data_IF_433894246534
#
_entry.id   IF_433894246534
#
_cell.length_a   1.000
_cell.length_b   1.000
_cell.length_c   1.000
_cell.angle_alpha   90.00
_cell.angle_beta   90.00
_cell.angle_gamma   90.00
#
_symmetry.space_group_name_H-M   'P 1'
#
loop_
_entity.id
_entity.type
_entity.pdbx_description
1 polymer ?
#
# COMPACT_ATOMS: atom_id res chain seq x y z
N UNK A 1 -30.52 71.38 -50.13
CA UNK A 1 -29.38 72.03 -49.18
C UNK A 1 -30.61 71.58 -47.46
N UNK A 2 -31.20 71.09 -47.30
CA UNK A 2 -31.87 70.72 -46.17
C UNK A 2 -31.35 69.43 -45.92
N UNK A 3 -30.82 68.75 -46.52
CA UNK A 3 -30.43 67.01 -46.25
C UNK A 3 -29.18 67.37 -45.86
N UNK A 4 -28.19 68.09 -46.67
CA UNK A 4 -26.79 67.94 -46.15
C UNK A 4 -26.63 68.42 -44.37
N UNK A 5 -27.64 69.01 -44.34
CA UNK A 5 -27.53 69.93 -42.95
C UNK A 5 -27.66 68.68 -41.55
N UNK A 6 -28.96 67.80 -42.47
CA UNK A 6 -28.99 66.88 -41.24
C UNK A 6 -28.32 65.57 -40.81
N UNK A 7 -27.01 65.47 -41.87
CA UNK A 7 -25.66 64.12 -41.68
C UNK A 7 -24.84 65.09 -40.76
N UNK A 8 -24.65 66.63 -41.18
CA UNK A 8 -23.31 66.70 -39.94
C UNK A 8 -23.93 66.93 -38.79
N UNK A 9 -25.90 67.01 -38.30
CA UNK A 9 -25.88 67.15 -36.79
C UNK A 9 -26.09 65.16 -36.32
N UNK A 10 -25.90 64.67 -37.01
CA UNK A 10 -26.08 63.14 -36.90
C UNK A 10 -24.79 62.49 -36.17
N UNK A 11 -23.06 63.25 -37.51
CA UNK A 11 -22.90 62.63 -37.46
C UNK A 11 -21.37 63.68 -36.11
N UNK A 12 -21.97 64.31 -35.57
CA UNK A 12 -21.53 64.57 -34.15
C UNK A 12 -21.94 64.51 -33.38
N UNK A 13 -23.24 64.13 -33.04
CA UNK A 13 -24.04 63.47 -32.16
C UNK A 13 -23.30 62.15 -31.92
N UNK A 14 -22.75 61.03 -32.77
CA UNK A 14 -22.39 60.09 -32.68
C UNK A 14 -20.76 59.77 -32.27
N UNK A 15 -19.73 61.00 -32.22
CA UNK A 15 -19.04 61.24 -31.42
C UNK A 15 -18.77 61.52 -30.16
N UNK A 16 -20.03 62.31 -29.31
CA UNK A 16 -20.06 62.37 -27.84
C UNK A 16 -20.54 60.80 -27.48
N UNK A 17 -21.07 60.47 -27.65
CA UNK A 17 -21.59 58.76 -27.33
C UNK A 17 -20.48 57.70 -27.17
N UNK A 18 -19.02 58.21 -27.51
CA UNK A 18 -17.96 57.34 -27.54
C UNK A 18 -16.99 57.31 -25.71
N UNK A 19 -17.31 58.74 -25.21
CA UNK A 19 -16.65 58.69 -23.98
C UNK A 19 -17.98 59.08 -22.88
N UNK A 20 -17.94 57.74 -22.59
CA UNK A 20 -18.22 57.85 -21.40
C UNK A 20 -19.05 55.96 -20.82
N UNK A 21 -18.12 55.33 -21.21
CA UNK A 21 -18.00 53.86 -20.56
C UNK A 21 -17.36 54.48 -19.42
N UNK A 22 -17.89 53.95 -18.04
CA UNK A 22 -17.25 53.74 -16.65
C UNK A 22 -16.10 53.16 -17.05
N UNK A 23 -15.04 52.84 -17.46
CA UNK A 23 -13.79 51.48 -17.42
C UNK A 23 -13.46 51.27 -15.88
N UNK A 24 -14.72 49.99 -16.19
CA UNK A 24 -14.77 49.47 -14.84
C UNK A 24 -13.01 49.08 -14.36
N UNK A 25 -12.32 49.79 -13.00
CA UNK A 25 -10.88 49.40 -12.81
C UNK A 25 -10.47 48.22 -12.30
N UNK A 26 -10.54 47.49 -12.71
CA UNK A 26 -10.02 45.85 -12.59
C UNK A 26 -8.76 45.96 -11.47
N UNK A 27 -9.15 45.59 -10.22
CA UNK A 27 -8.03 45.95 -9.38
C UNK A 27 -8.29 44.33 -8.94
N UNK A 28 -7.48 43.22 -9.35
CA UNK A 28 -7.44 42.25 -8.90
C UNK A 28 -6.11 41.89 -7.49
N UNK A 29 -6.46 42.55 -6.45
CA UNK A 29 -5.21 42.84 -5.35
C UNK A 29 -6.33 43.33 -4.03
N UNK A 30 -5.76 42.74 -3.35
CA UNK A 30 -6.14 43.11 -1.79
C UNK A 30 -5.82 44.60 -1.51
N UNK A 31 -6.57 45.24 -0.67
CA UNK A 31 -6.29 46.64 -0.68
C UNK A 31 -6.03 46.61 1.33
N UNK A 32 -5.24 48.04 1.55
CA UNK A 32 -5.68 47.77 2.98
C UNK A 32 -4.69 47.23 4.08
N UNK A 33 -3.65 46.31 2.88
CA UNK A 33 -2.85 45.61 3.92
C UNK A 33 -2.05 46.12 5.35
N UNK A 34 -2.60 46.25 6.24
CA UNK A 34 -1.67 46.20 7.76
C UNK A 34 -1.22 45.39 8.31
N UNK A 35 0.22 45.17 8.91
CA UNK A 35 0.48 44.11 9.89
C UNK A 35 0.80 44.79 10.94
N UNK A 36 0.48 44.04 12.13
CA UNK A 36 0.89 44.32 13.19
C UNK A 36 1.23 43.35 14.51
N UNK A 37 2.53 43.62 14.95
CA UNK A 37 3.62 43.13 15.70
C UNK A 37 2.71 42.68 16.94
N UNK A 38 2.30 41.59 17.17
CA UNK A 38 2.13 40.95 19.06
C UNK A 38 3.36 40.67 19.58
N UNK A 39 3.32 40.33 20.56
CA UNK A 39 4.53 39.85 21.43
C UNK A 39 5.18 38.30 20.49
N UNK A 40 4.53 37.69 20.26
CA UNK A 40 5.11 36.26 19.85
C UNK A 40 4.17 35.94 17.75
N UNK A 41 3.69 36.85 17.82
CA UNK A 41 2.73 36.76 16.17
C UNK A 41 2.97 38.22 15.51
N UNK A 42 2.83 37.75 14.43
CA UNK A 42 2.77 39.04 12.87
C UNK A 42 1.01 38.95 12.68
N UNK A 43 -0.10 39.69 12.95
CA UNK A 43 -1.04 39.81 12.03
C UNK A 43 -1.11 40.67 11.33
N UNK A 44 -1.88 40.07 9.90
CA UNK A 44 -1.99 40.87 8.86
C UNK A 44 -3.66 40.65 8.83
N UNK A 45 -3.79 42.32 8.23
CA UNK A 45 -5.27 42.32 7.95
C UNK A 45 -5.17 42.84 6.67
N UNK A 46 -6.15 42.43 5.66
CA UNK A 46 -6.45 43.53 4.49
C UNK A 46 -7.80 43.94 4.39
N UNK A 47 -8.11 43.95 2.76
CA UNK A 47 -9.44 44.32 2.50
C UNK A 47 -9.59 43.71 1.47
N UNK A 48 -10.67 42.78 1.25
CA UNK A 48 -11.39 41.37 -0.11
C UNK A 48 -11.09 42.62 -1.31
N UNK A 49 -10.95 42.25 -2.86
CA UNK A 49 -11.21 42.53 -3.89
C UNK A 49 -12.27 42.46 -4.49
N UNK A 50 -13.39 43.24 -4.92
CA UNK A 50 -14.32 43.39 -5.10
C UNK A 50 -14.71 42.91 -6.59
N UNK A 51 -13.58 43.04 -7.37
CA UNK A 51 -13.30 42.66 -9.09
C UNK A 51 -13.08 41.28 -9.13
N UNK A 52 -12.76 40.25 -8.13
CA UNK A 52 -12.40 39.21 -8.82
C UNK A 52 -13.50 38.09 -7.80
N UNK A 53 -14.32 37.06 -8.63
CA UNK A 53 -15.42 36.24 -8.06
C UNK A 53 -14.45 34.82 -7.45
N UNK A 54 -15.17 34.19 -6.48
CA UNK A 54 -14.17 32.80 -6.56
C UNK A 54 -13.10 32.96 -6.18
N UNK A 55 -12.45 33.76 -5.69
CA UNK A 55 -10.80 34.15 -5.27
C UNK A 55 -10.15 33.31 -4.25
N UNK A 56 -9.07 33.06 -3.79
CA UNK A 56 -8.32 32.56 -3.12
C UNK A 56 -6.65 33.59 -2.43
N UNK A 57 -7.24 33.86 -1.24
CA UNK A 57 -5.85 34.69 -1.19
C UNK A 57 -4.69 34.07 -0.72
N UNK A 58 -3.37 34.20 -1.38
CA UNK A 58 -2.05 33.69 -0.82
C UNK A 58 -1.28 34.89 0.19
N UNK A 59 -0.88 34.27 1.07
CA UNK A 59 0.06 35.15 1.71
C UNK A 59 1.33 34.33 1.71
N UNK A 60 2.28 35.20 1.22
CA UNK A 60 3.48 34.70 1.01
C UNK A 60 4.77 35.67 2.29
N UNK A 61 5.65 35.06 1.96
CA UNK A 61 6.13 35.88 3.52
C UNK A 61 7.91 34.88 2.84
N UNK A 62 8.78 36.30 2.73
CA UNK A 62 10.17 36.31 2.56
C UNK A 62 11.52 36.92 3.72
N UNK A 63 12.33 36.91 3.95
CA UNK A 63 13.13 37.40 4.39
C UNK A 63 13.86 38.58 3.81
N UNK A 64 13.50 39.39 2.62
CA UNK A 64 13.85 40.83 2.17
C UNK A 64 12.37 40.99 1.07
N UNK A 65 12.06 42.26 0.65
CA UNK A 65 10.97 43.07 0.29
C UNK A 65 10.59 42.10 -0.94
N UNK A 66 9.39 41.43 -1.32
CA UNK A 66 8.82 40.92 -2.31
C UNK A 66 8.72 41.23 -3.03
N UNK A 67 9.49 41.50 -4.51
CA UNK A 67 9.22 42.16 -5.66
C UNK A 67 8.79 40.86 -6.89
N UNK A 68 8.91 40.76 -7.92
CA UNK A 68 9.07 40.00 -9.12
C UNK A 68 9.99 38.90 -9.16
N UNK A 69 11.02 39.86 -9.23
CA UNK A 69 12.80 38.95 -8.93
C UNK A 69 12.44 37.91 -8.26
N UNK A 70 12.17 37.96 -6.85
CA UNK A 70 12.27 37.30 -5.63
C UNK A 70 10.98 36.32 -5.15
N UNK A 71 10.12 36.85 -5.96
CA UNK A 71 9.01 36.31 -5.50
C UNK A 71 9.17 34.58 -5.79
N UNK A 72 9.64 34.13 -6.64
CA UNK A 72 9.85 32.62 -6.97
C UNK A 72 10.45 31.68 -5.64
N UNK A 73 11.52 32.85 -4.71
CA UNK A 73 11.98 32.29 -3.47
C UNK A 73 10.77 32.69 -2.54
N UNK A 74 10.01 33.64 -2.50
CA UNK A 74 9.11 33.70 -1.56
C UNK A 74 8.44 32.00 -0.82
N UNK A 75 7.94 32.11 0.40
CA UNK A 75 7.19 31.01 1.05
C UNK A 75 6.09 30.98 1.38
N UNK A 76 5.03 30.33 0.84
CA UNK A 76 3.61 30.50 0.54
C UNK A 76 3.68 30.00 2.20
N UNK A 77 3.14 30.84 3.01
CA UNK A 77 2.37 30.96 4.11
C UNK A 77 0.95 29.72 4.64
N UNK A 78 -0.19 30.63 3.94
CA UNK A 78 -1.29 30.55 3.98
C UNK A 78 -1.95 30.08 2.47
N UNK A 79 -3.09 29.84 2.70
CA UNK A 79 -4.54 29.98 1.70
C UNK A 79 -5.46 30.40 2.27
N UNK A 80 -6.05 31.42 1.66
CA UNK A 80 -7.47 31.81 2.94
C UNK A 80 -8.17 32.15 1.45
N UNK A 81 -9.92 31.01 2.15
CA UNK A 81 -11.06 31.76 1.33
C UNK A 81 -11.52 33.06 1.47
N UNK A 82 -12.71 33.62 0.66
CA UNK A 82 -13.40 34.95 0.55
C UNK A 82 -13.51 35.36 1.57
N UNK A 83 -13.78 36.56 2.17
CA UNK A 83 -14.28 36.58 3.59
C UNK A 83 -13.57 36.73 4.46
N UNK A 84 -12.38 35.94 4.52
CA UNK A 84 -11.68 36.22 5.98
C UNK A 84 -10.42 37.05 5.66
N UNK A 85 -10.45 38.10 6.16
CA UNK A 85 -9.37 39.13 6.15
C UNK A 85 -8.58 39.50 7.16
N UNK A 86 -8.11 38.34 7.15
CA UNK A 86 -6.58 38.43 8.11
C UNK A 86 -6.29 36.94 8.57
N UNK A 87 -4.66 37.25 8.73
CA UNK A 87 -3.78 35.93 8.94
C UNK A 87 -3.12 36.49 9.92
N UNK A 88 -2.46 35.24 10.66
CA UNK A 88 -1.67 35.41 12.27
C UNK A 88 -0.34 34.18 11.36
N UNK A 89 0.82 34.93 11.27
CA UNK A 89 2.00 34.41 11.36
C UNK A 89 2.73 34.02 12.66
N UNK A 90 3.44 33.15 13.13
CA UNK A 90 4.23 33.10 14.16
C UNK A 90 5.67 32.52 13.69
N UNK A 91 6.44 33.40 13.20
CA UNK A 91 7.72 32.67 13.07
C UNK A 91 8.63 31.85 13.88
N UNK A 92 9.53 31.41 13.13
CA UNK A 92 10.43 30.49 14.41
C UNK A 92 11.74 31.22 14.80
N UNK A 93 11.87 32.12 13.91
CA UNK A 93 12.94 33.02 13.79
C UNK A 93 12.73 34.54 14.57
N UNK A 94 13.94 35.11 14.96
CA UNK A 94 13.94 36.58 15.19
C UNK A 94 14.72 37.48 13.76
N UNK A 95 13.73 37.28 12.75
CA UNK A 95 14.50 38.15 11.85
C UNK A 95 13.50 38.97 10.75
N UNK A 96 13.55 39.83 9.83
CA UNK A 96 12.79 40.70 9.40
C UNK A 96 12.11 39.94 8.92
N UNK A 97 10.74 39.81 8.59
CA UNK A 97 9.95 39.13 7.19
C UNK A 97 8.97 40.08 6.63
N UNK A 98 9.14 39.74 5.16
CA UNK A 98 8.12 40.84 4.27
C UNK A 98 7.22 40.08 3.52
N UNK A 99 6.03 40.27 3.61
CA UNK A 99 4.71 39.91 3.41
C UNK A 99 4.16 40.31 2.10
N UNK A 100 3.53 39.21 1.52
CA UNK A 100 2.53 39.86 0.07
C UNK A 100 1.14 38.98 0.27
N UNK A 101 0.08 39.44 -0.10
CA UNK A 101 -1.01 39.04 0.00
C UNK A 101 -1.67 38.66 -1.36
N UNK A 102 -1.30 38.18 -2.36
CA UNK A 102 -2.04 37.74 -3.81
C UNK A 102 -3.33 37.20 -4.09
N UNK A 103 -3.56 37.11 -5.27
CA UNK A 103 -5.21 37.32 -4.99
C UNK A 103 -4.78 35.65 -6.17
N UNK A 104 -5.52 34.05 -6.31
CA UNK A 104 -5.63 33.38 -7.06
C UNK A 104 -7.24 33.40 -7.78
N UNK A 105 -7.52 33.39 -9.01
CA UNK A 105 -8.58 33.14 -9.25
C UNK A 105 -9.20 31.89 -9.56
N UNK A 106 -10.51 31.54 -9.57
CA UNK A 106 -11.28 29.91 -9.73
C UNK A 106 -10.40 29.23 -11.08
N UNK A 107 -9.92 29.73 -11.80
CA UNK A 107 -8.93 28.91 -12.78
C UNK A 107 -7.52 28.85 -12.73
N UNK A 108 -6.79 28.89 -10.85
CA UNK A 108 -6.00 28.58 -10.83
C UNK A 108 -4.69 29.59 -11.14
N UNK A 109 -4.74 30.73 -11.95
CA UNK A 109 -4.16 31.92 -12.18
C UNK A 109 -3.61 32.63 -11.33
N UNK A 110 -2.72 33.34 -10.59
CA UNK A 110 -2.15 34.23 -9.96
C UNK A 110 -1.63 35.59 -9.96
N UNK A 111 -2.51 36.56 -9.67
CA UNK A 111 -2.30 38.17 -10.20
C UNK A 111 -1.05 38.64 -9.20
N UNK A 112 0.22 38.03 -9.93
CA UNK A 112 1.26 39.13 -9.19
C UNK A 112 1.57 40.01 -9.49
N UNK A 113 0.52 41.14 -8.76
CA UNK A 113 1.29 41.95 -8.74
C UNK A 113 1.59 42.60 -7.45
N UNK A 114 2.50 43.64 -7.30
CA UNK A 114 3.20 43.87 -6.19
C UNK A 114 3.09 45.57 -5.72
N UNK A 115 2.47 45.60 -5.27
CA UNK A 115 1.96 47.31 -4.90
C UNK A 115 2.35 47.81 -3.73
N UNK A 116 3.51 48.31 -3.69
CA UNK A 116 3.66 48.61 -2.00
C UNK A 116 2.50 49.05 -1.34
N UNK A 117 1.94 49.22 0.09
CA UNK A 117 1.61 49.51 0.96
C UNK A 117 -0.09 49.31 0.52
N UNK A 118 -0.27 48.31 -0.25
CA UNK A 118 -1.35 47.73 -1.07
C UNK A 118 -1.44 46.02 -0.20
N UNK A 119 -0.73 45.73 -1.10
CA UNK A 119 -1.13 43.99 -0.77
C UNK A 119 0.42 43.56 -0.43
N UNK A 120 1.15 44.26 0.02
CA UNK A 120 2.54 43.99 0.06
C UNK A 120 3.51 45.31 1.28
N UNK A 121 4.47 44.23 2.02
CA UNK A 121 4.92 45.21 3.18
C UNK A 121 6.62 45.89 2.15
N UNK A 122 6.84 46.81 2.40
CA UNK A 122 8.30 47.82 1.81
C UNK A 122 9.11 47.80 3.20
N UNK A 123 8.57 47.26 4.38
CA UNK A 123 9.41 47.62 5.90
C UNK A 123 8.78 46.21 6.52
N UNK A 124 10.48 44.97 6.74
CA UNK A 124 10.42 44.34 7.10
C UNK A 124 9.91 44.36 8.87
N UNK A 125 9.07 43.46 9.39
CA UNK A 125 8.82 43.15 10.65
C UNK A 125 9.05 41.87 11.19
N UNK A 126 9.76 42.44 12.89
CA UNK A 126 10.26 40.78 13.18
C UNK A 126 9.18 40.74 14.62
N UNK A 127 8.90 39.23 14.95
CA UNK A 127 8.10 39.14 16.51
C UNK A 127 9.50 39.48 17.80
N UNK A 128 8.84 39.86 18.96
CA UNK A 128 10.00 40.16 19.80
C UNK A 128 10.18 38.80 20.33
N UNK A 129 9.22 37.79 20.79
CA UNK A 129 9.48 36.70 21.51
C UNK A 129 9.15 35.72 20.03
N UNK A 130 9.38 34.40 20.67
CA UNK A 130 9.41 33.89 19.44
C UNK A 130 8.19 32.33 20.85
N UNK A 131 7.01 31.94 19.61
CA UNK A 131 6.21 31.57 19.91
C UNK A 131 6.30 30.44 20.85
N UNK A 132 5.25 30.12 21.86
CA UNK A 132 5.53 28.89 22.52
C UNK A 132 5.75 27.43 21.80
N UNK A 133 5.50 26.44 21.96
CA UNK A 133 5.37 25.16 21.76
C UNK A 133 3.98 25.10 21.53
N UNK A 134 3.11 25.75 22.33
CA UNK A 134 1.80 25.19 23.16
C UNK A 134 0.88 26.72 22.08
N UNK A 135 1.09 27.63 21.69
CA UNK A 135 1.08 28.19 20.71
C UNK A 135 0.69 27.93 19.15
N UNK A 136 1.54 27.21 18.96
CA UNK A 136 2.40 26.59 17.73
C UNK A 136 1.63 24.95 17.16
N UNK A 137 1.05 24.34 18.53
CA UNK A 137 0.65 22.91 18.41
C UNK A 137 -0.87 22.90 17.69
N UNK A 138 -1.13 22.28 17.02
CA UNK A 138 -2.45 22.20 16.06
C UNK A 138 -3.35 21.31 17.30
N UNK A 139 -4.42 21.79 16.96
CA UNK A 139 -5.87 21.33 18.14
C UNK A 139 -6.39 20.41 17.03
N UNK A 140 -6.68 19.50 17.19
CA UNK A 140 -7.75 18.08 16.66
C UNK A 140 -9.16 18.34 17.34
N UNK A 141 -9.89 18.31 15.97
CA UNK A 141 -11.10 18.29 16.22
C UNK A 141 -12.06 17.17 15.65
N UNK A 142 -13.10 17.22 15.80
CA UNK A 142 -13.92 16.04 15.16
C UNK A 142 -13.74 14.57 14.65
N UNK A 143 -12.81 13.79 15.86
CA UNK A 143 -12.76 12.39 16.04
C UNK A 143 -13.62 11.68 15.57
N UNK A 144 -13.31 11.02 14.41
CA UNK A 144 -14.25 9.82 14.39
C UNK A 144 -13.67 8.55 14.34
N UNK A 145 -14.42 7.55 13.59
CA UNK A 145 -14.08 6.25 13.74
C UNK A 145 -15.31 5.47 13.00
N UNK A 146 -14.62 4.46 11.63
CA UNK A 146 -15.70 3.71 11.35
C UNK A 146 -15.07 2.64 10.78
N UNK A 147 -15.73 1.68 11.69
CA UNK A 147 -15.25 0.50 10.40
C UNK A 147 -15.40 0.40 9.10
N UNK A 148 -14.73 -0.14 8.65
CA UNK A 148 -14.09 -0.28 6.70
C UNK A 148 -14.04 -1.91 6.37
N UNK A 149 -14.09 -2.78 5.40
CA UNK A 149 -13.66 -3.82 5.66
C UNK A 149 -13.40 -4.51 6.88
N UNK A 150 -12.25 -5.03 6.44
CA UNK A 150 -11.06 -5.95 7.54
C UNK A 150 -10.40 -4.56 8.60
N UNK A 151 -10.74 -3.26 8.53
CA UNK A 151 -10.15 -2.26 9.29
C UNK A 151 -10.91 -1.04 10.05
N UNK A 152 -10.43 -0.01 10.40
CA UNK A 152 -11.12 0.97 11.36
C UNK A 152 -10.21 2.43 10.13
N UNK A 153 -11.38 3.23 9.65
CA UNK A 153 -11.10 5.00 9.31
C UNK A 153 -11.19 5.12 10.14
N UNK A 154 -10.05 5.79 10.69
CA UNK A 154 -10.24 7.11 11.63
C UNK A 154 -10.17 8.72 11.22
N UNK A 155 -10.74 9.29 11.18
CA UNK A 155 -10.71 11.25 10.95
C UNK A 155 -10.99 11.78 11.95
N UNK A 156 -10.72 12.84 11.39
CA UNK A 156 -10.12 13.84 12.24
C UNK A 156 -10.16 15.45 11.38
N UNK A 157 -10.32 16.29 12.13
CA UNK A 157 -9.90 18.04 11.75
C UNK A 157 -8.78 18.54 12.63
N UNK A 158 -7.42 19.01 11.71
CA UNK A 158 -6.38 19.62 12.12
C UNK A 158 -6.72 21.36 12.59
N UNK A 159 -6.44 21.67 12.78
CA UNK A 159 -6.70 23.43 13.08
C UNK A 159 -5.35 23.64 12.35
N UNK A 160 -4.11 23.15 12.45
CA UNK A 160 -2.76 23.73 11.64
C UNK A 160 -1.66 22.65 10.33
N UNK A 161 -1.24 23.24 9.79
CA UNK A 161 -1.18 22.70 8.85
C UNK A 161 0.53 22.27 8.91
N UNK A 162 1.16 21.39 8.50
CA UNK A 162 2.59 20.70 8.71
C UNK A 162 3.11 21.34 10.33
N UNK A 163 2.27 20.35 11.02
CA UNK A 163 2.54 19.73 12.20
C UNK A 163 2.97 18.15 12.22
N UNK A 164 3.51 17.72 13.31
CA UNK A 164 3.42 16.08 13.42
C UNK A 164 2.79 15.51 14.31
N UNK A 165 1.56 14.83 13.63
CA UNK A 165 0.65 14.39 15.27
C UNK A 165 0.76 12.79 15.42
N UNK A 166 1.02 12.31 16.45
CA UNK A 166 0.80 11.01 17.07
C UNK A 166 -0.36 10.69 17.70
N UNK A 167 -0.71 9.49 16.48
CA UNK A 167 -1.91 8.73 17.17
C UNK A 167 -1.61 7.56 18.14
N UNK A 168 -2.65 7.29 19.16
CA UNK A 168 -2.44 6.55 19.89
C UNK A 168 -4.12 5.95 19.96
N UNK A 169 -3.80 4.43 20.41
CA UNK A 169 -4.68 3.59 20.59
C UNK A 169 -5.29 2.53 22.06
N UNK A 170 -5.58 3.01 22.39
CA UNK A 170 -6.28 2.58 24.12
C UNK A 170 -7.07 1.12 24.10
N UNK A 171 -7.07 0.30 24.81
CA UNK A 171 -8.41 -0.45 25.39
C UNK A 171 -9.43 0.14 26.15
N UNK A 172 -9.32 1.26 27.03
CA UNK A 172 -9.37 1.95 27.84
C UNK A 172 -9.76 3.43 27.18
N UNK A 173 -10.93 4.20 27.54
CA UNK A 173 -10.67 5.73 27.39
C UNK A 173 -9.62 6.79 27.47
N UNK A 174 -9.58 7.33 26.53
CA UNK A 174 -8.35 8.86 27.16
C UNK A 174 -8.74 9.83 27.96
N UNK A 175 -8.80 10.10 28.63
CA UNK A 175 -9.45 11.13 29.30
C UNK A 175 -7.94 11.81 29.98
N UNK A 176 -6.69 11.23 30.40
CA UNK A 176 -5.81 11.98 31.31
C UNK A 176 -4.28 11.65 30.61
N UNK A 177 -3.64 12.27 30.99
CA UNK A 177 -2.36 11.58 30.58
C UNK A 177 -1.71 10.64 31.03
N UNK A 178 -2.88 10.05 32.29
CA UNK A 178 -2.07 8.96 33.31
C UNK A 178 -2.64 7.16 32.49
N UNK A 179 -3.59 7.83 31.22
CA UNK A 179 -4.05 6.53 30.09
C UNK A 179 -3.12 6.62 29.63
N UNK A 180 -2.12 7.51 28.79
CA UNK A 180 -1.09 6.89 27.87
C UNK A 180 -0.10 5.80 28.57
N UNK A 181 0.10 5.47 29.91
CA UNK A 181 0.54 4.29 30.10
C UNK A 181 0.07 3.22 29.44
N UNK A 182 -1.20 3.13 29.54
CA UNK A 182 -1.51 1.92 28.79
C UNK A 182 -1.68 1.96 27.33
N UNK A 183 -1.14 3.29 26.65
CA UNK A 183 -2.38 3.91 24.92
C UNK A 183 -0.69 3.44 23.95
N UNK A 184 -0.81 2.49 23.77
CA UNK A 184 0.14 2.28 22.18
C UNK A 184 -0.07 3.18 21.26
N UNK A 185 1.30 3.91 20.79
CA UNK A 185 1.39 4.63 19.78
C UNK A 185 1.49 3.69 18.35
N UNK A 186 0.54 4.10 17.99
CA UNK A 186 0.54 3.39 16.33
C UNK A 186 1.49 4.11 15.82
N UNK A 187 1.16 5.30 14.96
CA UNK A 187 1.88 6.05 14.74
C UNK A 187 1.92 7.48 14.36
N UNK A 188 3.01 8.59 14.23
CA UNK A 188 3.02 9.98 13.73
C UNK A 188 2.58 10.33 12.24
N UNK A 189 1.47 11.00 12.31
CA UNK A 189 0.93 11.55 11.20
C UNK A 189 1.53 12.69 11.11
N UNK A 190 1.35 13.46 9.27
CA UNK A 190 1.42 15.06 9.12
C UNK A 190 0.16 15.43 9.19
N UNK A 191 -0.24 16.61 9.64
CA UNK A 191 -1.32 17.45 9.95
C UNK A 191 -2.16 18.05 8.88
N UNK A 192 -1.63 17.61 7.63
CA UNK A 192 -1.99 17.92 6.44
C UNK A 192 -2.77 16.63 6.08
N UNK A 193 -2.81 15.47 6.98
CA UNK A 193 -3.95 14.60 6.49
C UNK A 193 -4.92 14.26 7.35
N UNK A 194 -6.39 14.20 6.82
CA UNK A 194 -6.92 14.03 8.10
C UNK A 194 -7.48 12.89 8.13
N UNK A 195 -7.10 11.80 7.85
CA UNK A 195 -7.74 10.25 7.98
C UNK A 195 -6.60 9.58 7.98
N UNK A 196 -6.48 8.48 8.61
CA UNK A 196 -5.90 7.22 8.15
C UNK A 196 -6.63 5.84 8.72
N UNK A 197 -5.92 4.94 8.00
CA UNK A 197 -6.52 3.43 8.13
C UNK A 197 -5.74 3.14 9.06
N UNK A 198 -6.28 1.89 10.59
CA UNK A 198 -5.91 1.16 11.25
C UNK A 198 -6.47 -0.33 11.20
N UNK A 199 -5.72 -1.14 11.93
CA UNK A 199 -5.82 -2.62 11.26
C UNK A 199 -5.94 -3.15 13.05
N UNK A 200 -6.66 -2.95 14.22
CA UNK A 200 -6.84 -3.41 15.39
C UNK A 200 -6.97 -4.84 15.24
N UNK A 201 -6.85 -5.93 16.42
CA UNK A 201 -7.19 -6.68 16.57
C UNK A 201 -8.68 -7.30 16.95
N UNK A 202 -9.57 -8.56 15.74
CA UNK A 202 -10.90 -8.48 16.02
C UNK A 202 -10.89 -8.91 16.96
N UNK A 203 -12.21 -8.42 17.83
CA UNK A 203 -13.41 -8.41 19.30
C UNK A 203 -12.50 -7.62 20.15
N UNK A 204 -11.84 -6.77 19.80
CA UNK A 204 -11.32 -5.99 21.17
C UNK A 204 -11.65 -4.72 20.99
N UNK A 205 -12.22 -3.89 21.37
CA UNK A 205 -12.88 -2.73 21.27
C UNK A 205 -12.00 -1.82 21.79
N UNK A 206 -11.69 -0.56 20.88
CA UNK A 206 -10.24 0.45 20.90
C UNK A 206 -10.70 1.62 21.00
N UNK A 207 -10.22 2.48 21.51
CA UNK A 207 -10.30 3.90 21.82
C UNK A 207 -8.90 5.09 21.12
N UNK A 208 -9.49 5.86 19.71
CA UNK A 208 -7.96 6.20 19.65
C UNK A 208 -8.05 7.62 19.83
N UNK A 209 -7.34 8.16 19.82
CA UNK A 209 -6.17 10.06 20.35
C UNK A 209 -5.69 10.01 20.00
N UNK A 210 -5.24 11.84 19.34
CA UNK A 210 -4.65 12.19 18.49
C UNK A 210 -4.07 13.43 19.18
N UNK A 211 -3.21 13.71 19.31
CA UNK A 211 -2.01 14.85 19.81
C UNK A 211 -0.91 15.30 19.35
N UNK A 212 -0.71 16.68 19.26
CA UNK A 212 0.13 17.08 18.67
C UNK A 212 1.45 16.84 19.17
N UNK A 213 2.86 16.13 18.21
CA UNK A 213 3.82 15.49 18.75
C UNK A 213 4.78 16.72 19.55
N UNK A 214 4.23 18.15 19.51
CA UNK A 214 5.51 19.12 20.10
C UNK A 214 4.53 19.41 21.63
N UNK A 215 3.52 19.25 21.85
CA UNK A 215 2.42 19.10 23.56
C UNK A 215 3.39 17.88 24.14
N UNK A 216 3.74 16.56 23.76
CA UNK A 216 4.00 16.12 23.80
C UNK A 216 5.15 15.58 24.37
N UNK A 217 6.52 16.43 23.94
CA UNK A 217 7.78 16.77 23.95
C UNK A 217 7.51 17.75 25.05
N UNK A 218 7.14 18.75 25.45
CA UNK A 218 7.01 19.70 26.62
C UNK A 218 6.04 19.28 27.57
N UNK A 219 5.52 17.81 27.47
CA UNK A 219 4.50 16.79 29.04
C UNK A 219 3.34 17.82 29.03
N UNK A 220 2.97 18.69 27.76
CA UNK A 220 1.88 19.65 27.82
C UNK A 220 0.35 18.99 27.18
N UNK A 221 0.17 17.91 28.10
CA UNK A 221 -1.03 16.80 27.09
C UNK A 221 -2.37 16.48 27.57
N UNK A 222 -3.17 17.21 27.18
CA UNK A 222 -4.65 17.33 26.79
C UNK A 222 -5.62 16.25 26.47
N UNK A 223 -6.47 15.39 26.90
CA UNK A 223 -7.58 14.51 26.19
C UNK A 223 -8.85 15.68 26.43
N UNK A 224 -9.50 15.65 24.95
CA UNK A 224 -10.91 15.81 25.05
C UNK A 224 -12.22 14.89 24.23
N UNK A 225 -12.62 14.09 25.12
CA UNK A 225 -13.39 13.30 24.40
C UNK A 225 -14.08 14.12 23.23
N UNK A 226 -14.64 13.64 22.12
CA UNK A 226 -15.64 14.05 20.62
C UNK A 226 -14.33 14.63 19.74
N UNK A 227 -13.35 14.96 20.60
CA UNK A 227 -12.57 16.57 20.07
C UNK A 227 -11.02 15.86 19.36
N UNK A 228 -10.26 15.37 20.47
CA UNK A 228 -9.36 14.88 19.77
C UNK A 228 -8.53 13.12 20.34
N UNK A 229 -10.03 12.91 21.07
CA UNK A 229 -10.14 11.56 21.58
C UNK A 229 -11.66 10.70 21.35
N UNK A 230 -12.04 9.70 20.94
CA UNK A 230 -13.07 8.89 20.84
C UNK A 230 -13.87 8.79 21.75
N UNK A 231 -15.26 9.28 21.69
CA UNK A 231 -16.00 9.01 23.22
C UNK A 231 -16.26 7.55 23.34
N UNK A 232 -16.94 6.57 22.10
CA UNK A 232 -17.17 5.58 21.91
C UNK A 232 -16.01 4.49 21.36
N UNK A 233 -15.67 3.40 21.84
CA UNK A 233 -14.86 2.40 21.76
C UNK A 233 -15.35 2.10 19.84
N UNK A 234 -14.41 2.04 19.23
CA UNK A 234 -14.61 0.78 17.98
C UNK A 234 -14.30 -0.54 17.71
N UNK A 235 -14.89 -1.51 17.46
CA UNK A 235 -14.40 -2.77 17.79
C UNK A 235 -14.61 -3.87 15.67
N UNK A 236 -13.73 -3.95 15.95
CA UNK A 236 -13.87 -5.02 14.72
C UNK A 236 -14.54 -6.12 15.02
N UNK A 237 -15.62 -6.79 13.83
CA UNK A 237 -16.40 -7.85 14.27
C UNK A 237 -15.25 -9.31 14.18
N UNK A 238 -15.54 -10.04 14.96
CA UNK A 238 -14.65 -11.84 14.70
C UNK A 238 -14.84 -12.30 13.63
N UNK A 239 -13.86 -12.97 12.98
CA UNK A 239 -13.94 -13.41 11.74
C UNK A 239 -13.32 -13.12 10.81
N UNK A 240 -13.07 -11.75 11.03
CA UNK A 240 -12.28 -10.99 9.77
C UNK A 240 -10.69 -11.02 10.25
N UNK A 241 -9.95 -11.60 8.54
CA UNK A 241 -8.66 -11.44 8.86
C UNK A 241 -8.23 -10.20 8.28
N UNK A 242 -7.23 -9.36 9.13
CA UNK A 242 -6.84 -8.20 9.08
C UNK A 242 -5.47 -8.42 9.22
N UNK A 243 -5.41 -7.34 7.67
CA UNK A 243 -4.05 -6.99 6.99
C UNK A 243 -3.51 -8.18 6.22
N UNK A 244 -4.32 -9.35 6.05
CA UNK A 244 -3.50 -10.27 5.03
C UNK A 244 -3.86 -10.37 3.97
N UNK A 245 -3.15 -11.11 2.71
CA UNK A 245 -4.05 -11.20 1.33
C UNK A 245 -4.75 -12.32 1.27
N UNK A 246 -5.97 -11.79 0.46
CA UNK A 246 -6.70 -12.53 0.43
C UNK A 246 -6.34 -14.72 0.23
N UNK A 247 -7.15 -15.35 0.70
CA UNK A 247 -6.14 -16.84 0.98
C UNK A 247 -6.44 -17.53 -0.52
N UNK A 248 -5.58 -17.30 -1.24
CA UNK A 248 -4.94 -18.21 -2.20
C UNK A 248 -4.92 -19.76 -1.27
N UNK A 249 -5.68 -20.61 -1.37
CA UNK A 249 -5.90 -21.47 -0.79
C UNK A 249 -5.20 -22.46 -1.88
N UNK A 250 -3.50 -22.42 -1.40
CA UNK A 250 -2.44 -23.29 -1.80
C UNK A 250 -2.89 -24.72 -1.47
N UNK A 251 -3.76 -25.56 -1.80
CA UNK A 251 -3.94 -26.68 -1.77
C UNK A 251 -2.41 -27.56 -1.74
N UNK A 252 -1.74 -27.89 -0.63
CA UNK A 252 -0.44 -28.67 -0.50
C UNK A 252 -1.06 -30.17 -1.15
N UNK A 253 -0.05 -30.21 -2.17
CA UNK A 253 -0.96 -31.61 -3.00
C UNK A 253 -0.28 -32.78 -2.19
N UNK A 254 0.40 -32.56 -1.11
CA UNK A 254 0.30 -33.80 -0.07
C UNK A 254 0.43 -33.60 1.27
N UNK A 255 -0.43 -34.11 1.75
CA UNK A 255 -0.14 -34.08 3.79
C UNK A 255 0.91 -34.25 4.38
N UNK A 256 0.88 -33.32 5.27
CA UNK A 256 2.01 -33.31 6.42
C UNK A 256 2.71 -34.93 6.35
N UNK A 257 4.00 -35.07 5.89
CA UNK A 257 4.33 -36.57 6.39
C UNK A 257 4.18 -37.00 7.76
N UNK A 258 3.73 -38.30 7.45
CA UNK A 258 3.53 -38.71 9.41
C UNK A 258 4.62 -39.18 9.73
N UNK A 259 5.12 -38.43 10.72
CA UNK A 259 6.54 -38.95 11.65
C UNK A 259 5.63 -39.88 12.73
N UNK A 260 5.70 -41.78 12.50
CA UNK A 260 5.48 -42.53 13.17
C UNK A 260 6.55 -42.51 13.97
N UNK A 261 6.32 -42.11 15.36
CA UNK A 261 7.38 -42.15 16.74
C UNK A 261 6.59 -43.46 16.89
N UNK A 262 7.49 -44.53 16.54
CA UNK A 262 7.81 -45.89 17.16
C UNK A 262 8.41 -45.98 18.41
N UNK A 263 9.45 -44.85 18.55
CA UNK A 263 10.72 -44.94 19.75
C UNK A 263 10.55 -44.02 20.15
N UNK A 264 10.53 -43.83 21.93
CA UNK A 264 11.07 -42.99 22.42
C UNK A 264 12.59 -42.30 22.52
N UNK A 265 12.37 -40.55 22.34
CA UNK A 265 13.57 -40.21 22.31
C UNK A 265 14.64 -40.51 23.51
N UNK A 266 13.95 -40.26 24.20
CA UNK A 266 15.04 -40.24 25.52
C UNK A 266 15.38 -41.46 26.75
N UNK A 267 14.27 -43.08 25.80
CA UNK A 267 14.39 -44.13 26.85
C UNK A 267 15.21 -45.29 25.56
N UNK A 268 14.91 -45.66 24.82
CA UNK A 268 14.89 -46.05 23.37
C UNK A 268 13.95 -47.20 23.49
N UNK A 269 12.62 -47.48 23.56
CA UNK A 269 11.76 -48.25 24.26
C UNK A 269 10.71 -47.95 22.90
N UNK A 270 10.46 -48.67 22.85
CA UNK A 270 9.08 -49.20 21.66
C UNK A 270 7.79 -48.25 22.26
N UNK A 271 7.01 -47.11 21.40
CA UNK A 271 5.97 -46.60 22.10
C UNK A 271 4.87 -47.27 20.82
N UNK A 272 3.81 -47.57 21.74
CA UNK A 272 2.54 -47.63 20.47
C UNK A 272 2.27 -46.52 20.27
N UNK A 273 2.69 -46.27 18.57
CA UNK A 273 2.04 -45.34 17.55
C UNK A 273 0.59 -44.57 18.35
N UNK A 274 0.93 -43.42 18.20
CA UNK A 274 -0.83 -42.81 18.90
C UNK A 274 -1.17 -43.42 17.92
N UNK A 275 -2.76 -43.27 18.70
CA UNK A 275 -4.14 -44.24 17.71
C UNK A 275 -4.56 -42.95 16.62
N UNK A 276 -3.92 -41.34 16.83
CA UNK A 276 -4.76 -40.91 15.49
C UNK A 276 -4.01 -41.20 14.49
N UNK A 277 -2.60 -42.37 14.46
CA UNK A 277 -1.81 -42.47 12.84
C UNK A 277 -2.07 -43.54 12.57
N UNK A 278 -3.23 -44.46 13.22
CA UNK A 278 -3.69 -46.60 12.65
C UNK A 278 -4.54 -46.60 12.97
N UNK A 279 -5.59 -46.08 12.62
CA UNK A 279 -6.89 -46.46 12.58
C UNK A 279 -7.11 -47.31 11.10
N UNK A 280 -6.65 -48.16 10.71
CA UNK A 280 -7.21 -48.78 9.51
C UNK A 280 -8.36 -49.03 9.29
N UNK A 281 -9.11 -49.08 10.43
CA UNK A 281 -10.13 -49.28 10.38
C UNK A 281 -11.37 -48.19 9.71
N UNK A 282 -11.20 -47.85 8.79
CA UNK A 282 -12.23 -46.83 7.95
C UNK A 282 -13.57 -46.86 8.87
N UNK A 283 -13.73 -46.07 9.61
CA UNK A 283 -15.40 -45.44 10.31
C UNK A 283 -16.06 -44.88 9.44
N UNK A 284 -17.42 -45.12 9.43
CA UNK A 284 -18.37 -44.75 8.84
C UNK A 284 -18.64 -43.01 9.54
N UNK A 285 -18.71 -41.81 8.82
CA UNK A 285 -18.94 -40.62 9.00
C UNK A 285 -20.31 -40.65 9.84
N UNK A 286 -20.58 -39.76 10.87
CA UNK A 286 -21.93 -39.87 10.81
C UNK A 286 -22.67 -38.60 9.99
N UNK A 287 -23.56 -39.15 10.06
CA UNK A 287 -24.65 -37.96 8.80
C UNK A 287 -24.61 -36.47 9.02
N UNK A 288 -24.08 -36.06 10.34
CA UNK A 288 -23.84 -34.17 10.62
C UNK A 288 -22.18 -34.18 10.37
N UNK A 289 -21.30 -35.02 10.24
CA UNK A 289 -20.11 -34.96 10.06
C UNK A 289 -20.23 -35.06 8.32
N UNK A 290 -20.95 -35.39 7.64
CA UNK A 290 -20.58 -35.91 5.76
C UNK A 290 -21.04 -34.83 5.65
N UNK A 291 -22.25 -34.09 6.26
CA UNK A 291 -22.88 -32.93 5.73
C UNK A 291 -21.72 -31.86 5.90
N UNK A 292 -21.07 -31.29 7.09
CA UNK A 292 -20.14 -30.33 7.49
C UNK A 292 -19.17 -30.89 6.31
N UNK A 293 -18.54 -31.67 6.30
CA UNK A 293 -17.11 -32.03 5.49
C UNK A 293 -17.82 -31.97 4.17
N UNK A 294 -19.19 -31.94 3.34
CA UNK A 294 -19.41 -32.25 2.41
C UNK A 294 -19.51 -30.17 1.89
N UNK A 295 -20.12 -29.39 2.53
CA UNK A 295 -19.89 -27.95 2.77
C UNK A 295 -17.99 -28.03 2.44
N UNK A 296 -17.46 -28.09 3.43
CA UNK A 296 -16.28 -28.00 3.27
C UNK A 296 -15.79 -27.99 2.07
N UNK A 297 -15.88 -29.52 1.09
CA UNK A 297 -15.06 -29.70 -0.03
C UNK A 297 -15.90 -28.85 -1.03
N UNK A 298 -17.11 -28.53 -1.18
CA UNK A 298 -17.68 -27.80 -2.28
C UNK A 298 -17.66 -26.23 -1.83
N UNK A 299 -17.03 -25.95 -0.81
CA UNK A 299 -16.43 -24.46 -1.22
C UNK A 299 -15.22 -24.55 -2.02
N UNK A 300 -14.16 -26.14 -1.91
CA UNK A 300 -12.95 -25.95 -2.38
C UNK A 300 -12.74 -26.33 -3.59
N UNK A 301 -12.35 -25.78 -4.61
CA UNK A 301 -11.78 -26.00 -6.00
C UNK A 301 -10.33 -26.96 -5.54
N UNK A 302 -11.08 -28.44 -5.43
CA UNK A 302 -9.57 -29.33 -5.98
C UNK A 302 -9.72 -29.49 -7.55
N UNK A 303 -8.34 -28.31 -7.91
CA UNK A 303 -8.05 -29.04 -9.07
C UNK A 303 -7.60 -30.21 -9.47
N UNK A 304 -7.87 -30.64 -10.40
CA UNK A 304 -7.07 -31.77 -10.47
C UNK A 304 -5.78 -31.87 -11.06
N UNK A 305 -4.54 -31.97 -10.57
CA UNK A 305 -3.18 -31.62 -11.03
C UNK A 305 -3.27 -31.83 -12.75
N UNK A 306 -2.49 -31.06 -13.32
CA UNK A 306 -2.26 -31.57 -14.69
C UNK A 306 -1.36 -32.79 -14.93
N UNK A 307 -2.12 -33.69 -15.75
CA UNK A 307 -0.97 -34.54 -16.27
C UNK A 307 0.12 -33.83 -16.47
N UNK A 308 1.45 -34.95 -16.38
CA UNK A 308 2.97 -34.35 -16.47
C UNK A 308 3.42 -34.66 -17.83
N UNK A 309 3.83 -33.73 -18.23
CA UNK A 309 4.10 -33.72 -19.96
C UNK A 309 5.58 -33.43 -20.17
N UNK A 310 6.28 -34.91 -21.19
CA UNK A 310 7.31 -34.99 -21.55
C UNK A 310 8.07 -33.81 -21.36
N UNK A 311 9.05 -33.78 -20.39
CA UNK A 311 10.55 -32.30 -20.12
C UNK A 311 11.60 -32.81 -20.42
N UNK A 312 12.38 -31.56 -21.14
CA UNK A 312 13.61 -32.07 -21.29
C UNK A 312 14.45 -31.00 -20.98
N UNK A 313 15.84 -31.38 -20.45
CA UNK A 313 16.57 -30.52 -19.44
C UNK A 313 17.13 -29.72 -20.17
N UNK A 314 17.09 -28.16 -19.67
CA UNK A 314 17.34 -27.18 -20.43
C UNK A 314 18.88 -27.60 -21.25
N UNK A 315 20.05 -28.39 -20.45
CA UNK A 315 21.32 -28.73 -21.01
C UNK A 315 20.82 -29.53 -22.33
N UNK A 316 19.68 -30.25 -22.60
CA UNK A 316 19.73 -31.13 -24.30
C UNK A 316 18.58 -30.11 -24.89
N UNK A 317 17.94 -29.16 -24.72
CA UNK A 317 17.32 -28.23 -25.46
C UNK A 317 18.43 -27.37 -25.83
N UNK A 318 19.78 -27.03 -25.78
CA UNK A 318 20.85 -26.26 -26.84
C UNK A 318 21.13 -26.75 -27.70
N UNK A 319 21.24 -25.96 -29.05
CA UNK A 319 21.95 -26.41 -30.23
C UNK A 319 23.42 -26.40 -30.68
N UNK A 320 23.75 -26.69 -29.45
CA UNK A 320 25.61 -26.47 -29.33
C UNK A 320 25.72 -28.36 -29.76
N UNK A 321 27.30 -27.86 -30.59
CA UNK A 321 27.85 -29.29 -31.24
C UNK A 321 28.17 -30.29 -30.23
N UNK A 322 26.99 -30.79 -29.60
CA UNK A 322 27.78 -32.04 -27.96
C UNK A 322 28.12 -33.06 -29.06
N UNK A 323 29.79 -33.65 -28.55
CA UNK A 323 30.37 -34.41 -29.41
C UNK A 323 30.00 -35.55 -28.27
N UNK A 324 30.46 -37.05 -28.77
CA UNK A 324 30.65 -38.28 -28.84
C UNK A 324 29.06 -38.54 -27.64
N UNK A 325 28.83 -38.67 -26.38
CA UNK A 325 27.74 -39.72 -25.47
C UNK A 325 27.00 -38.57 -25.44
N UNK A 326 27.02 -37.01 -25.62
CA UNK A 326 25.94 -36.40 -24.76
C UNK A 326 25.15 -36.34 -26.53
N UNK A 327 25.70 -36.65 -27.43
CA UNK A 327 25.27 -36.67 -28.89
C UNK A 327 24.65 -37.84 -29.13
N UNK A 328 24.61 -39.54 -28.18
CA UNK A 328 24.40 -40.52 -28.50
C UNK A 328 22.47 -40.02 -27.08
N UNK A 329 22.95 -39.44 -26.49
CA UNK A 329 21.33 -39.23 -25.66
C UNK A 329 20.73 -38.27 -26.22
N UNK A 330 20.81 -37.02 -26.97
CA UNK A 330 20.31 -36.33 -28.03
C UNK A 330 19.75 -36.61 -28.69
N UNK A 331 20.44 -37.67 -29.67
CA UNK A 331 19.33 -38.89 -30.60
C UNK A 331 18.41 -40.10 -30.32
N UNK A 332 18.67 -40.42 -28.83
CA UNK A 332 17.54 -40.90 -28.37
C UNK A 332 16.12 -40.18 -27.76
N UNK A 333 16.22 -38.78 -27.19
CA UNK A 333 15.73 -37.97 -26.88
C UNK A 333 14.84 -37.33 -28.18
N UNK A 334 15.68 -36.92 -29.61
CA UNK A 334 14.77 -36.52 -30.31
C UNK A 334 13.80 -37.29 -31.40
N UNK A 335 14.01 -38.58 -31.17
CA UNK A 335 13.50 -39.28 -31.90
C UNK A 335 12.43 -40.10 -31.32
N UNK A 336 12.88 -40.49 -29.88
CA UNK A 336 12.36 -41.55 -29.56
C UNK A 336 11.17 -41.28 -28.60
N UNK A 337 11.69 -39.95 -27.66
CA UNK A 337 11.10 -39.65 -26.51
C UNK A 337 10.00 -37.83 -27.16
N UNK A 338 10.77 -38.09 -28.08
CA UNK A 338 10.08 -36.49 -28.73
C UNK A 338 8.64 -37.49 -29.15
N UNK A 339 8.70 -38.42 -29.82
CA UNK A 339 7.77 -39.28 -30.72
C UNK A 339 6.44 -40.17 -30.06
N UNK A 340 6.97 -40.24 -28.61
CA UNK A 340 6.60 -40.46 -27.58
C UNK A 340 6.41 -41.97 -27.29
N UNK A 341 7.68 -42.71 -28.05
CA UNK A 341 7.55 -44.21 -28.42
C UNK A 341 8.34 -44.76 -27.21
N UNK A 342 7.82 -44.80 -25.86
CA UNK A 342 8.38 -45.28 -24.57
C UNK A 342 8.64 -46.47 -24.45
N UNK A 343 8.32 -47.81 -25.26
CA UNK A 343 9.01 -48.56 -25.06
C UNK A 343 10.43 -48.61 -25.86
N UNK A 344 10.32 -48.37 -26.86
CA UNK A 344 12.10 -48.07 -27.39
C UNK A 344 12.73 -47.24 -26.81
N UNK A 345 12.61 -45.89 -26.49
CA UNK A 345 13.29 -45.43 -25.36
C UNK A 345 13.34 -45.99 -24.33
N UNK A 346 12.71 -46.64 -23.39
CA UNK A 346 13.36 -47.70 -22.53
C UNK A 346 14.44 -48.51 -22.82
N UNK A 347 14.17 -49.21 -24.60
CA UNK A 347 15.54 -50.49 -24.37
C UNK A 347 16.41 -49.20 -24.77
N UNK A 348 16.36 -48.13 -25.60
CA UNK A 348 17.69 -47.29 -25.74
C UNK A 348 18.55 -46.51 -24.38
N UNK A 349 17.69 -46.36 -23.56
CA UNK A 349 18.18 -45.34 -22.46
C UNK A 349 18.57 -47.02 -21.37
N UNK A 350 18.05 -47.97 -21.32
CA UNK A 350 18.62 -48.71 -20.90
C UNK A 350 20.09 -49.45 -20.92
N UNK A 351 19.79 -49.44 -22.74
CA UNK A 351 21.47 -50.22 -23.02
C UNK A 351 22.68 -48.76 -23.56
N UNK A 352 21.97 -47.40 -23.50
CA UNK A 352 22.68 -46.20 -23.05
C UNK A 352 23.49 -46.65 -21.34
N UNK A 353 22.47 -46.74 -20.48
CA UNK A 353 23.38 -46.82 -18.75
C UNK A 353 23.89 -47.98 -19.07
N UNK A 354 24.09 -49.08 -19.71
CA UNK A 354 24.39 -49.92 -19.89
C UNK A 354 25.91 -50.20 -19.56
N UNK A 355 26.84 -48.79 -20.73
CA UNK A 355 28.03 -48.27 -20.40
C UNK A 355 27.97 -47.56 -19.64
N UNK A 356 29.76 -46.95 -19.09
CA UNK A 356 29.86 -46.36 -18.41
C UNK A 356 30.11 -44.98 -19.11
N UNK A 357 29.61 -43.65 -18.41
CA UNK A 357 29.44 -42.79 -18.87
C UNK A 357 30.30 -41.51 -18.01
N UNK A 358 29.88 -40.26 -18.26
CA UNK A 358 30.34 -39.10 -17.66
C UNK A 358 28.85 -39.02 -16.33
N UNK A 359 29.49 -38.78 -15.52
CA UNK A 359 27.84 -38.99 -14.35
C UNK A 359 27.43 -37.74 -14.99
N UNK A 360 27.27 -36.89 -15.16
CA UNK A 360 26.08 -35.83 -15.81
C UNK A 360 25.47 -36.76 -16.82
N UNK A 361 25.90 -36.93 -17.85
CA UNK A 361 25.06 -37.82 -19.06
C UNK A 361 24.23 -38.98 -18.31
N UNK A 362 24.86 -40.09 -17.49
CA UNK A 362 24.12 -40.91 -16.36
C UNK A 362 23.31 -40.28 -15.93
N UNK A 363 23.23 -39.29 -14.97
CA UNK A 363 22.20 -38.34 -14.58
C UNK A 363 21.47 -38.12 -15.03
N UNK A 364 21.46 -37.62 -16.51
CA UNK A 364 20.52 -37.01 -17.25
C UNK A 364 19.80 -38.33 -17.82
N UNK A 365 20.67 -39.08 -18.34
CA UNK A 365 19.94 -40.04 -19.24
C UNK A 365 18.86 -41.15 -17.58
N UNK A 366 19.18 -41.54 -16.80
CA UNK A 366 18.18 -41.40 -15.37
C UNK A 366 16.92 -40.98 -15.25
N UNK A 367 17.47 -39.42 -15.27
CA UNK A 367 16.13 -38.38 -15.39
C UNK A 367 15.03 -38.98 -16.00
N UNK A 368 15.71 -38.89 -17.70
CA UNK A 368 14.79 -39.66 -18.77
C UNK A 368 14.44 -40.41 -18.97
N UNK A 369 14.81 -41.61 -17.98
CA UNK A 369 14.00 -43.58 -17.56
C UNK A 369 13.40 -43.30 -16.77
N UNK A 370 13.63 -42.31 -15.74
CA UNK A 370 12.52 -42.16 -14.63
C UNK A 370 10.84 -41.65 -15.26
N UNK A 371 11.17 -40.56 -16.36
CA UNK A 371 9.68 -40.36 -17.03
C UNK A 371 9.14 -40.91 -18.03
N UNK A 372 10.35 -42.40 -18.69
CA UNK A 372 9.66 -43.15 -19.43
C UNK A 372 9.05 -44.17 -19.41
N UNK A 373 9.50 -44.51 -17.57
CA UNK A 373 9.06 -45.54 -16.63
C UNK A 373 7.81 -44.85 -16.05
N UNK A 374 7.39 -43.69 -15.93
CA UNK A 374 6.23 -43.09 -15.45
C UNK A 374 5.09 -43.39 -16.63
N UNK A 375 5.37 -43.12 -17.84
CA UNK A 375 4.69 -42.89 -18.89
C UNK A 375 3.89 -44.40 -19.65
N UNK A 376 5.12 -45.35 -18.86
CA UNK A 376 4.89 -47.11 -18.94
C UNK A 376 3.81 -47.45 -17.35
N UNK A 377 3.45 -46.47 -16.89
CA UNK A 377 2.54 -46.82 -15.92
C UNK A 377 3.92 -47.50 -14.22
N UNK A 378 4.75 -47.49 -14.70
CA UNK A 378 6.05 -48.39 -13.90
C UNK A 378 6.51 -47.27 -12.82
N UNK A 379 5.16 -47.05 -12.23
CA UNK A 379 5.47 -45.48 -10.61
C UNK A 379 6.30 -46.21 -10.00
N UNK A 380 6.85 -47.25 -9.47
CA UNK A 380 7.56 -47.61 -8.29
C UNK A 380 9.28 -47.51 -9.30
N UNK A 381 9.02 -48.03 -10.11
CA UNK A 381 10.54 -47.81 -11.16
C UNK A 381 11.09 -46.79 -11.70
N UNK A 382 9.80 -45.66 -11.70
CA UNK A 382 10.04 -44.50 -12.09
C UNK A 382 10.41 -43.66 -10.71
N UNK A 383 9.83 -43.93 -9.50
CA UNK A 383 10.40 -43.14 -8.45
C UNK A 383 11.71 -43.62 -7.94
N UNK A 384 12.43 -44.98 -8.51
CA UNK A 384 13.45 -44.86 -7.87
C UNK A 384 14.45 -44.45 -8.73
N UNK A 385 14.68 -44.53 -10.23
CA UNK A 385 15.27 -43.28 -11.09
C UNK A 385 15.49 -42.19 -10.79
N UNK A 386 13.96 -41.28 -10.41
CA UNK A 386 13.93 -39.99 -9.27
C UNK A 386 14.87 -39.96 -8.43
N UNK A 387 14.54 -40.51 -7.77
CA UNK A 387 15.29 -40.45 -6.03
C UNK A 387 16.79 -40.34 -6.43
N UNK A 388 17.31 -41.60 -7.79
CA UNK A 388 18.90 -41.08 -8.05
C UNK A 388 19.54 -39.56 -8.11
N UNK A 389 18.66 -39.23 -9.12
CA UNK A 389 18.48 -38.18 -9.75
C UNK A 389 18.47 -36.84 -8.91
N UNK A 390 17.32 -37.11 -8.04
CA UNK A 390 17.02 -36.04 -6.76
C UNK A 390 18.05 -34.95 -6.53
N UNK A 391 19.42 -35.22 -5.91
CA UNK A 391 20.64 -34.11 -5.75
C UNK A 391 20.98 -33.21 -6.59
N UNK A 392 21.05 -33.73 -7.80
CA UNK A 392 21.05 -32.85 -8.77
C UNK A 392 20.10 -32.24 -9.47
N UNK A 393 18.89 -33.00 -9.75
CA UNK A 393 17.57 -32.03 -10.19
C UNK A 393 16.38 -32.25 -9.15
N UNK A 394 16.85 -31.44 -8.34
CA UNK A 394 15.89 -31.36 -7.26
C UNK A 394 14.62 -30.79 -7.60
N UNK A 395 14.79 -29.83 -8.40
CA UNK A 395 13.67 -28.90 -8.64
C UNK A 395 12.95 -29.73 -9.95
N UNK A 396 13.46 -30.43 -11.17
CA UNK A 396 12.63 -30.83 -11.93
C UNK A 396 12.03 -32.11 -11.48
N UNK A 397 12.99 -33.33 -10.53
CA UNK A 397 12.39 -34.34 -10.24
C UNK A 397 11.36 -34.02 -9.19
N UNK A 398 11.19 -32.94 -8.54
CA UNK A 398 9.56 -33.00 -7.48
C UNK A 398 8.56 -33.11 -8.04
N UNK A 399 7.95 -32.35 -9.17
CA UNK A 399 6.81 -32.60 -9.96
C UNK A 399 6.59 -33.90 -10.13
N UNK A 400 7.12 -34.62 -11.01
CA UNK A 400 7.18 -36.11 -10.95
C UNK A 400 6.65 -36.95 -9.80
N UNK A 401 7.70 -37.28 -9.14
CA UNK A 401 7.86 -37.44 -7.62
C UNK A 401 6.03 -37.05 -6.81
N UNK A 402 5.90 -36.33 -7.06
CA UNK A 402 4.57 -35.56 -6.44
C UNK A 402 3.25 -36.65 -7.19
N UNK A 403 3.64 -36.67 -8.55
CA UNK A 403 2.30 -37.38 -9.25
C UNK A 403 2.79 -38.67 -9.68
N UNK A 404 3.48 -39.40 -9.14
CA UNK A 404 4.05 -40.81 -8.79
C UNK A 404 3.16 -41.27 -7.57
N UNK A 405 3.48 -40.63 -6.48
CA UNK A 405 2.64 -40.58 -5.19
C UNK A 405 1.40 -40.84 -5.14
N UNK A 406 0.45 -39.31 -6.32
CA UNK A 406 -1.15 -39.91 -6.28
C UNK A 406 -1.25 -40.94 -7.03
N UNK A 407 -0.41 -41.27 -7.80
CA UNK A 407 -0.73 -42.41 -8.76
C UNK A 407 -0.53 -43.63 -8.04
N UNK A 408 0.15 -43.79 -6.91
CA UNK A 408 0.10 -45.37 -5.99
C UNK A 408 -1.10 -44.78 -4.76
N UNK A 409 -1.17 -44.02 -4.66
CA UNK A 409 -2.19 -43.93 -3.63
C UNK A 409 -3.68 -44.57 -4.25
N UNK A 410 -3.90 -43.72 -5.37
CA UNK A 410 -5.18 -44.22 -6.72
C UNK A 410 -5.30 -45.59 -6.59
N UNK A 411 -4.14 -46.42 -6.56
CA UNK A 411 -3.99 -47.38 -6.55
C UNK A 411 -4.37 -48.30 -5.68
N UNK A 412 -4.19 -48.11 -4.49
CA UNK A 412 -4.51 -48.48 -3.06
C UNK A 412 -5.33 -48.39 -2.98
N UNK A 413 -6.42 -47.03 -3.35
CA UNK A 413 -7.44 -47.09 -2.91
C UNK A 413 -8.33 -47.93 -3.74
N UNK A 414 -8.16 -47.84 -5.25
CA UNK A 414 -8.67 -48.67 -6.17
C UNK A 414 -9.03 -50.27 -6.22
N UNK A 415 -8.37 -50.77 -5.34
CA UNK A 415 -8.67 -52.20 -4.77
C UNK A 415 -9.68 -52.29 -3.62
N UNK A 416 -10.50 -51.60 -2.99
CA UNK A 416 -11.08 -51.27 -1.89
C UNK A 416 -12.20 -51.73 -2.06
#
# INVERSE_FOLDING_TARGET
MKKILLITFLLFNITLLLYSSPQEVFAPFVSRLKVTVEDSSIKLTWKDSEDVEGEKYLIYRHTEEITEENFETAVLMAQVEPGVEYYVDHPLERVNYFYAVLIQNSAGKIYKLFIPFRNKTIKGVAVKTLATEEQLAAVITDISTQVVDDSVLVSFISSKQNRNLIVYRSTSQLRSKEDLVNAYPIRTLDSTKNSFRDFPVPGIPCHYGIIDAGLVRIGKISFTPGENTTEKPVELPLGLRVGLPERTISTRSIPLPLLPISIAVGSGRAIVPSPILHSDEKKQLSPATTKAVNSILSSISIDKPPEQEPQLLEADKAVEESGGEEYTLKTILTHEFAEKRWKDAERLLKNFLSVHHSEDVELRARYYLGQVYYFLEEYRKAFMEFLLVRDRYYTQTKPWMDAIFRKLWEEEDGKG
#
